data_IF_994005887547
#
_entry.id   IF_994005887547
#
_cell.length_a   1.000
_cell.length_b   1.000
_cell.length_c   1.000
_cell.angle_alpha   90.00
_cell.angle_beta   90.00
_cell.angle_gamma   90.00
#
_symmetry.space_group_name_H-M   'P 1'
#
loop_
_entity.id
_entity.type
_entity.pdbx_description
1 polymer ?
#
# COMPACT_ATOMS: atom_id res chain seq x y z
N UNK A 1 -52.50 3.71 -55.52
CA UNK A 1 -51.32 3.15 -54.63
C UNK A 1 -51.03 4.05 -53.10
N UNK A 2 -51.22 3.61 -52.01
CA UNK A 2 -51.10 4.43 -51.08
C UNK A 2 -49.70 4.27 -50.79
N UNK A 3 -48.75 5.55 -50.86
CA UNK A 3 -47.54 6.16 -50.75
C UNK A 3 -47.35 5.64 -49.44
N UNK A 4 -47.05 4.55 -48.69
CA UNK A 4 -46.57 4.56 -47.21
C UNK A 4 -44.83 4.87 -47.34
N UNK A 5 -44.74 5.94 -47.45
CA UNK A 5 -43.51 7.21 -46.91
C UNK A 5 -43.22 6.23 -45.19
N UNK A 6 -42.61 5.64 -45.52
CA UNK A 6 -42.23 4.83 -43.71
C UNK A 6 -41.56 6.12 -43.08
N UNK A 7 -41.39 6.11 -42.06
CA UNK A 7 -40.84 6.58 -41.07
C UNK A 7 -39.07 6.06 -40.57
N UNK A 8 -37.95 6.81 -42.15
CA UNK A 8 -37.00 5.80 -42.24
C UNK A 8 -35.90 6.64 -41.06
N UNK A 9 -36.27 8.18 -41.53
CA UNK A 9 -35.68 9.13 -41.58
C UNK A 9 -35.09 9.59 -39.55
N UNK A 10 -36.27 9.22 -39.08
CA UNK A 10 -36.22 9.39 -37.44
C UNK A 10 -35.48 8.36 -36.81
N UNK A 11 -35.46 6.73 -37.20
CA UNK A 11 -34.47 5.74 -36.78
C UNK A 11 -33.21 5.82 -36.81
N UNK A 12 -32.64 6.70 -37.88
CA UNK A 12 -31.60 6.52 -38.46
C UNK A 12 -30.62 7.75 -37.10
N UNK A 13 -31.45 8.71 -37.40
CA UNK A 13 -30.74 9.94 -36.74
C UNK A 13 -30.60 9.35 -35.08
N UNK A 14 -31.62 8.49 -34.77
CA UNK A 14 -31.60 7.96 -32.93
C UNK A 14 -30.58 7.19 -32.84
N UNK A 15 -30.06 6.04 -33.73
CA UNK A 15 -28.87 5.39 -34.08
C UNK A 15 -27.57 6.21 -34.36
N UNK A 16 -27.51 7.09 -34.62
CA UNK A 16 -26.22 8.19 -34.99
C UNK A 16 -25.99 8.60 -33.68
N UNK A 17 -26.72 9.28 -33.42
CA UNK A 17 -26.92 10.05 -31.63
C UNK A 17 -26.38 8.96 -30.96
N UNK A 18 -26.92 7.58 -31.06
CA UNK A 18 -26.71 6.94 -29.98
C UNK A 18 -25.37 6.12 -30.44
N UNK A 19 -24.68 5.99 -31.37
CA UNK A 19 -23.26 5.68 -31.72
C UNK A 19 -22.00 6.56 -31.28
N UNK A 20 -22.68 7.93 -31.55
CA UNK A 20 -22.03 8.75 -30.88
C UNK A 20 -21.72 9.21 -29.46
N UNK A 21 -23.15 9.30 -29.02
CA UNK A 21 -22.74 8.84 -27.37
C UNK A 21 -21.70 7.92 -26.76
N UNK A 22 -21.97 6.31 -27.52
CA UNK A 22 -20.51 4.74 -27.33
C UNK A 22 -19.08 5.55 -27.71
N UNK A 23 -19.06 6.26 -28.66
CA UNK A 23 -17.79 6.54 -28.79
C UNK A 23 -17.25 7.43 -27.85
N UNK A 24 -18.06 8.43 -27.07
CA UNK A 24 -17.42 9.82 -25.99
C UNK A 24 -17.33 8.90 -25.10
N UNK A 25 -18.00 8.16 -24.26
CA UNK A 25 -18.19 7.14 -23.46
C UNK A 25 -16.95 6.38 -23.59
N UNK A 26 -16.83 5.96 -24.61
CA UNK A 26 -15.01 5.11 -24.86
C UNK A 26 -13.41 5.71 -24.69
N UNK A 27 -13.63 7.17 -25.51
CA UNK A 27 -13.33 8.02 -25.36
C UNK A 27 -12.59 8.90 -23.46
N UNK A 28 -13.71 8.76 -22.95
CA UNK A 28 -13.48 9.18 -21.54
C UNK A 28 -12.93 8.01 -20.83
N UNK A 29 -13.12 6.43 -20.87
CA UNK A 29 -13.57 5.51 -20.35
C UNK A 29 -11.54 5.59 -20.50
N UNK A 30 -10.94 5.35 -21.66
CA UNK A 30 -9.49 5.43 -22.06
C UNK A 30 -9.04 6.39 -21.32
N UNK A 31 -9.69 7.54 -21.43
CA UNK A 31 -8.54 9.04 -20.58
C UNK A 31 -8.44 8.32 -18.93
N UNK A 32 -9.88 8.02 -18.35
CA UNK A 32 -9.40 7.26 -16.78
C UNK A 32 -8.65 6.53 -17.23
N UNK A 33 -8.55 5.20 -17.80
CA UNK A 33 -7.57 4.24 -17.91
C UNK A 33 -5.93 4.76 -17.75
N UNK A 34 -6.05 6.08 -18.39
CA UNK A 34 -4.38 6.29 -18.52
C UNK A 34 -4.58 7.00 -17.12
N UNK A 35 -4.94 7.82 -16.92
CA UNK A 35 -5.20 8.66 -15.49
C UNK A 35 -4.78 7.76 -14.05
N UNK A 36 -5.66 6.44 -14.44
CA UNK A 36 -5.07 5.44 -13.04
C UNK A 36 -3.72 4.95 -13.41
N UNK A 37 -3.08 4.57 -14.72
CA UNK A 37 -1.73 3.99 -14.72
C UNK A 37 -0.61 5.01 -13.81
N UNK A 38 -0.96 6.15 -14.52
CA UNK A 38 0.12 7.57 -13.78
C UNK A 38 -0.04 7.57 -12.13
N UNK A 39 -1.11 7.18 -11.77
CA UNK A 39 -1.39 7.71 -10.51
C UNK A 39 -1.14 6.21 -9.87
N UNK A 40 -1.48 4.98 -10.28
CA UNK A 40 -1.21 4.05 -9.86
C UNK A 40 0.33 3.45 -9.66
N UNK A 41 1.17 4.00 -10.86
CA UNK A 41 2.49 4.09 -10.87
C UNK A 41 3.38 5.02 -9.67
N UNK A 42 2.68 6.18 -9.53
CA UNK A 42 2.81 6.89 -8.17
C UNK A 42 2.44 6.52 -7.00
N UNK A 43 1.64 5.73 -6.43
CA UNK A 43 1.15 4.95 -5.27
C UNK A 43 2.07 3.73 -5.16
N UNK A 44 2.28 2.86 -6.28
CA UNK A 44 3.25 2.14 -6.02
C UNK A 44 4.84 2.80 -5.37
N UNK A 45 5.29 3.20 -6.16
CA UNK A 45 6.14 4.23 -5.79
C UNK A 45 6.74 5.35 -4.21
N UNK A 46 5.26 5.58 -3.85
CA UNK A 46 5.43 5.69 -2.59
C UNK A 46 5.73 4.58 -1.08
N UNK A 47 5.42 3.51 -1.61
CA UNK A 47 5.46 2.37 -1.52
C UNK A 47 7.09 1.48 -0.65
N UNK A 48 7.80 2.07 -2.41
CA UNK A 48 9.12 1.84 -2.17
C UNK A 48 9.96 2.51 -1.12
N UNK A 49 9.37 3.63 -0.71
CA UNK A 49 9.92 4.55 0.11
C UNK A 49 10.84 3.67 1.54
N UNK A 50 9.92 2.86 1.98
CA UNK A 50 9.42 2.12 3.18
C UNK A 50 10.77 0.93 3.19
N UNK A 51 11.30 0.60 2.12
CA UNK A 51 12.84 -0.47 2.11
C UNK A 51 13.93 0.43 1.81
N UNK A 52 13.58 1.73 1.71
CA UNK A 52 15.33 2.14 1.31
C UNK A 52 15.83 2.79 2.63
N UNK A 53 14.79 3.34 3.57
CA UNK A 53 15.21 4.09 4.60
C UNK A 53 15.89 3.61 5.64
N UNK A 54 17.09 2.79 5.18
CA UNK A 54 17.43 1.98 6.22
C UNK A 54 18.84 3.11 6.62
N UNK A 55 19.56 3.88 5.75
CA UNK A 55 20.43 4.59 6.26
C UNK A 55 20.07 6.46 6.11
N UNK A 56 19.25 7.06 6.17
CA UNK A 56 18.75 8.14 6.18
C UNK A 56 18.51 8.65 7.34
N UNK A 57 19.11 9.03 8.05
CA UNK A 57 19.22 10.63 9.36
C UNK A 57 18.48 11.25 9.20
N UNK A 58 17.95 12.03 9.81
CA UNK A 58 16.82 13.21 10.33
C UNK A 58 15.32 12.81 9.49
N UNK A 59 14.20 12.29 10.72
CA UNK A 59 13.63 13.16 11.04
C UNK A 59 11.85 12.92 10.47
N UNK A 60 11.54 12.10 11.77
CA UNK A 60 10.07 11.15 11.75
C UNK A 60 9.38 10.49 10.36
N UNK A 61 8.49 10.32 10.99
CA UNK A 61 7.36 9.70 10.23
C UNK A 61 6.54 10.70 9.90
N UNK A 62 6.76 11.67 9.42
CA UNK A 62 5.74 12.83 9.26
C UNK A 62 4.78 12.80 8.83
N UNK A 63 3.91 12.88 9.52
CA UNK A 63 1.96 12.93 9.71
C UNK A 63 1.84 13.38 8.30
N UNK A 64 2.55 14.42 7.67
CA UNK A 64 2.57 14.58 6.19
C UNK A 64 2.61 13.66 5.17
N UNK A 65 3.44 12.78 5.38
CA UNK A 65 3.63 11.20 4.56
C UNK A 65 2.44 10.75 4.37
N UNK A 66 1.29 10.06 5.70
CA UNK A 66 0.55 9.46 5.81
C UNK A 66 -1.22 10.45 5.15
N UNK A 67 -0.98 11.83 5.22
CA UNK A 67 -2.05 13.00 4.57
C UNK A 67 -2.62 12.10 3.13
N UNK A 68 -0.61 12.06 2.27
CA UNK A 68 -0.44 12.53 1.14
C UNK A 68 -1.21 10.96 0.27
N UNK A 69 -0.57 9.66 0.84
CA UNK A 69 -1.33 8.53 0.69
C UNK A 69 -2.77 8.08 0.62
N UNK A 70 -3.38 8.76 1.94
CA UNK A 70 -4.78 8.68 1.96
C UNK A 70 -5.51 9.62 0.97
N UNK A 71 -4.99 10.72 0.54
CA UNK A 71 -5.48 11.53 -0.76
C UNK A 71 -5.41 10.78 -1.95
N UNK A 72 -4.11 10.19 -2.40
CA UNK A 72 -3.89 9.31 -3.48
C UNK A 72 -4.54 8.02 -3.51
N UNK A 73 -4.74 7.77 -2.34
CA UNK A 73 -6.14 6.37 -2.03
C UNK A 73 -7.67 6.65 -2.60
N UNK A 74 -7.48 8.07 -2.06
CA UNK A 74 -9.43 8.55 -2.36
C UNK A 74 -9.60 8.91 -3.80
N UNK A 75 -8.22 9.76 -4.73
CA UNK A 75 -8.53 10.00 -6.02
C UNK A 75 -8.29 8.44 -7.01
N UNK A 76 -7.58 7.53 -6.80
CA UNK A 76 -7.32 6.14 -6.96
C UNK A 76 -8.83 5.70 -7.21
N UNK A 77 -9.49 5.55 -5.67
CA UNK A 77 -11.15 5.07 -5.81
C UNK A 77 -11.90 5.79 -6.69
N UNK A 78 -11.54 7.04 -6.56
CA UNK A 78 -12.34 7.96 -7.22
C UNK A 78 -12.52 7.67 -8.97
N UNK A 79 -11.66 7.65 -9.39
CA UNK A 79 -11.02 7.34 -10.99
C UNK A 79 -12.16 6.24 -11.20
N UNK A 80 -11.76 5.17 -10.34
CA UNK A 80 -12.21 3.40 -10.51
C UNK A 80 -13.83 3.28 -9.97
N UNK A 81 -14.44 4.45 -9.38
CA UNK A 81 -15.71 4.56 -9.64
C UNK A 81 -16.29 5.06 -10.74
N UNK A 82 -15.39 6.47 -11.35
CA UNK A 82 -16.03 7.09 -12.55
C UNK A 82 -15.80 6.07 -13.32
N UNK A 83 -14.96 5.09 -13.74
CA UNK A 83 -14.68 4.09 -14.90
C UNK A 83 -15.91 3.34 -14.56
N UNK A 84 -15.98 3.03 -13.21
CA UNK A 84 -16.97 1.77 -13.33
C UNK A 84 -19.02 2.40 -14.01
N UNK A 85 -19.05 3.76 -13.63
CA UNK A 85 -19.91 4.80 -13.59
C UNK A 85 -20.45 5.01 -15.42
N UNK A 86 -18.91 5.29 -16.19
CA UNK A 86 -18.94 4.93 -17.38
C UNK A 86 -18.95 3.93 -18.28
N UNK A 87 -18.50 2.80 -17.81
CA UNK A 87 -18.82 1.47 -18.51
C UNK A 87 -20.32 0.71 -18.30
N UNK A 88 -21.22 1.18 -16.99
CA UNK A 88 -22.29 0.91 -17.00
C UNK A 88 -23.26 2.21 -17.71
N UNK A 89 -22.56 3.28 -18.46
CA UNK A 89 -23.63 4.06 -18.89
C UNK A 89 -23.06 3.55 -20.90
N UNK A 90 -22.17 3.17 -20.91
CA UNK A 90 -21.73 2.52 -21.82
C UNK A 90 -22.63 1.10 -21.94
N UNK A 91 -22.93 0.20 -21.13
CA UNK A 91 -23.70 -0.95 -20.77
C UNK A 91 -25.08 -0.62 -21.27
N UNK A 92 -25.64 0.20 -20.81
CA UNK A 92 -27.04 1.10 -20.95
C UNK A 92 -27.10 1.78 -22.60
N UNK A 93 -26.19 2.35 -23.36
CA UNK A 93 -26.25 2.54 -24.68
C UNK A 93 -26.31 1.44 -25.76
N UNK A 94 -25.21 0.28 -24.84
CA UNK A 94 -25.58 -1.43 -25.94
C UNK A 94 -26.51 -1.81 -26.11
N UNK A 95 -27.38 -1.73 -24.85
CA UNK A 95 -28.27 -1.91 -24.45
C UNK A 95 -30.02 -1.63 -25.34
N UNK A 96 -29.41 -0.30 -25.47
CA UNK A 96 -30.51 0.46 -26.45
C UNK A 96 -30.25 0.40 -27.76
N UNK A 97 -29.12 0.15 -28.33
CA UNK A 97 -28.97 0.20 -29.80
C UNK A 97 -28.96 -1.50 -29.99
N UNK A 98 -28.82 -1.61 -31.35
CA UNK A 98 -29.08 -3.25 -31.49
C UNK A 98 -27.69 -3.97 -31.48
N UNK A 99 -27.68 -4.57 -30.25
CA UNK A 99 -26.37 -5.33 -29.78
C UNK A 99 -25.90 -5.73 -31.06
N UNK A 100 -24.40 -5.47 -31.25
CA UNK A 100 -23.71 -6.10 -32.17
C UNK A 100 -22.49 -6.63 -31.46
N UNK A 101 -22.21 -8.15 -32.10
CA UNK A 101 -20.89 -8.73 -31.38
C UNK A 101 -19.79 -7.98 -30.65
N UNK A 102 -19.39 -7.03 -31.88
CA UNK A 102 -18.68 -5.76 -32.11
C UNK A 102 -18.51 -5.17 -30.16
N UNK A 103 -19.50 -4.70 -30.38
CA UNK A 103 -20.07 -3.57 -29.01
C UNK A 103 -19.83 -4.10 -28.06
N UNK A 104 -20.32 -5.67 -27.77
CA UNK A 104 -20.28 -6.69 -26.46
C UNK A 104 -19.00 -7.01 -26.46
N UNK A 105 -18.26 -7.27 -27.34
CA UNK A 105 -17.35 -7.62 -26.79
C UNK A 105 -16.08 -6.45 -26.31
N UNK A 106 -16.43 -5.35 -27.45
CA UNK A 106 -15.48 -4.40 -26.43
C UNK A 106 -16.32 -3.85 -25.26
N UNK A 107 -17.79 -3.72 -24.99
CA UNK A 107 -17.40 -3.61 -23.16
C UNK A 107 -17.01 -4.49 -22.27
N UNK A 108 -17.11 -5.61 -22.96
CA UNK A 108 -16.46 -6.75 -21.88
C UNK A 108 -14.81 -6.70 -21.74
N UNK A 109 -14.25 -6.32 -23.06
CA UNK A 109 -12.80 -5.62 -22.30
C UNK A 109 -12.68 -4.05 -21.37
N UNK A 110 -13.74 -3.47 -21.90
CA UNK A 110 -13.60 -2.12 -20.68
C UNK A 110 -13.84 -3.03 -19.14
N UNK A 111 -14.55 -3.70 -18.96
CA UNK A 111 -15.16 -4.94 -17.65
C UNK A 111 -13.57 -5.43 -17.39
N UNK A 112 -13.42 -5.83 -18.06
CA UNK A 112 -11.77 -6.69 -18.08
C UNK A 112 -10.67 -5.45 -17.17
N UNK A 113 -10.50 -4.32 -17.93
CA UNK A 113 -9.43 -3.19 -17.80
C UNK A 113 -9.51 -3.02 -16.20
N UNK A 114 -11.10 -2.45 -16.19
CA UNK A 114 -11.71 -2.12 -14.99
C UNK A 114 -11.48 -3.29 -13.99
N UNK A 115 -11.44 -4.24 -14.02
CA UNK A 115 -11.27 -5.36 -12.74
C UNK A 115 -9.49 -5.31 -12.65
N UNK A 116 -8.59 -5.68 -13.88
CA UNK A 116 -7.56 -5.87 -13.95
C UNK A 116 -6.89 -4.34 -12.84
N UNK A 117 -7.25 -3.25 -12.78
CA UNK A 117 -6.82 -1.88 -11.95
C UNK A 117 -7.27 -1.79 -10.81
N UNK A 118 -8.74 -2.29 -10.47
CA UNK A 118 -9.14 -2.01 -8.95
C UNK A 118 -8.11 -3.74 -8.05
N UNK A 119 -7.67 -4.70 -8.83
CA UNK A 119 -7.08 -5.62 -8.50
C UNK A 119 -5.44 -5.00 -8.03
N UNK A 120 -5.00 -4.35 -9.08
CA UNK A 120 -3.66 -3.64 -8.97
C UNK A 120 -3.92 -2.93 -7.58
N UNK A 121 -4.67 -2.44 -7.56
CA UNK A 121 -4.87 -1.08 -6.68
C UNK A 121 -4.80 -1.93 -5.49
N UNK A 122 -5.32 -2.71 -5.31
CA UNK A 122 -5.60 -3.30 -3.75
C UNK A 122 -4.32 -4.45 -3.81
N UNK A 123 -3.75 -5.00 -4.23
CA UNK A 123 -2.43 -5.24 -4.54
C UNK A 123 -1.11 -4.55 -3.74
N UNK A 124 -1.14 -3.32 -4.94
CA UNK A 124 -0.39 -2.56 -4.16
C UNK A 124 -0.27 -1.75 -2.68
N UNK A 125 -1.75 -1.13 -2.41
CA UNK A 125 -2.13 -1.26 -1.11
C UNK A 125 -1.93 -2.29 -0.18
N UNK A 126 -2.42 -3.06 -0.34
CA UNK A 126 -2.28 -4.31 0.68
C UNK A 126 -0.23 -4.30 0.82
N UNK A 127 0.39 -4.54 -0.43
CA UNK A 127 2.13 -3.90 -0.05
C UNK A 127 2.70 -2.80 0.88
N UNK A 128 2.14 -2.24 0.35
CA UNK A 128 2.14 -0.37 1.58
C UNK A 128 1.84 -1.00 3.13
N UNK A 129 0.34 -1.37 3.33
CA UNK A 129 0.30 -1.44 4.52
C UNK A 129 1.38 -2.22 5.17
N UNK A 130 1.60 -3.79 4.55
CA UNK A 130 2.62 -4.75 5.14
C UNK A 130 4.21 -3.90 5.49
N UNK A 131 4.42 -2.84 4.24
CA UNK A 131 5.62 -2.52 4.61
C UNK A 131 5.77 -1.46 6.24
N UNK A 132 4.16 -1.09 6.16
CA UNK A 132 3.93 0.43 7.25
C UNK A 132 4.44 -0.51 8.67
N UNK A 133 3.55 -1.91 8.51
CA UNK A 133 3.55 -2.49 9.79
C UNK A 133 4.74 -3.05 10.53
N UNK A 134 5.85 -3.56 9.29
CA UNK A 134 6.98 -3.81 9.22
C UNK A 134 7.95 -2.45 9.61
N UNK A 135 7.89 -1.41 9.32
CA UNK A 135 8.39 -0.58 9.88
C UNK A 135 8.20 0.39 11.11
N UNK A 136 6.55 0.06 11.71
CA UNK A 136 6.20 0.26 13.15
C UNK A 136 6.89 -0.55 13.94
N UNK A 137 7.11 -2.11 14.11
CA UNK A 137 7.38 -3.20 14.42
C UNK A 137 8.79 -2.99 14.83
N UNK A 138 9.67 -2.42 14.08
CA UNK A 138 11.00 -2.28 13.46
C UNK A 138 10.84 -1.44 14.14
N UNK A 139 10.50 -0.25 14.70
CA UNK A 139 10.41 0.93 15.68
C UNK A 139 10.31 1.15 16.78
N UNK A 140 9.20 0.27 16.72
CA UNK A 140 8.94 -0.47 18.57
C UNK A 140 10.20 -1.08 19.36
N UNK A 141 10.15 -1.88 18.70
CA UNK A 141 11.79 -2.76 19.25
C UNK A 141 13.23 -1.83 19.21
N UNK A 142 13.33 -0.86 18.55
CA UNK A 142 14.17 0.44 18.53
C UNK A 142 14.05 1.28 19.65
N UNK A 143 12.71 1.13 20.21
CA UNK A 143 11.97 1.95 21.51
C UNK A 143 13.01 1.65 22.65
N UNK A 144 12.06 0.59 22.75
CA UNK A 144 11.83 -0.77 23.55
C UNK A 144 13.81 -0.90 23.71
N UNK A 145 14.65 -1.19 22.89
CA UNK A 145 16.21 -1.52 23.10
C UNK A 145 16.74 0.13 24.03
N UNK A 146 16.21 0.99 23.39
CA UNK A 146 16.51 2.39 23.80
C UNK A 146 16.50 2.63 24.89
N UNK A 147 14.75 2.06 25.37
CA UNK A 147 14.53 2.50 26.66
C UNK A 147 15.51 1.38 27.69
N UNK A 148 16.13 0.41 27.32
CA UNK A 148 16.42 -0.79 28.26
C UNK A 148 17.82 -0.44 28.07
N UNK A 149 18.88 0.06 27.27
CA UNK A 149 19.58 0.89 27.39
C UNK A 149 20.15 2.16 28.11
N UNK A 150 18.88 3.31 28.23
CA UNK A 150 18.56 4.49 28.83
C UNK A 150 18.33 3.89 30.27
N UNK A 151 17.81 2.63 30.71
CA UNK A 151 17.42 3.17 31.94
C UNK A 151 18.27 2.16 33.08
N UNK A 152 20.08 2.18 32.21
CA UNK A 152 20.87 1.93 33.17
C UNK A 152 21.40 0.20 33.52
N UNK A 153 20.11 -0.34 33.45
CA UNK A 153 20.01 -1.87 33.44
C UNK A 153 21.52 -2.74 33.16
N UNK A 154 22.06 -2.70 33.70
CA UNK A 154 23.29 -4.06 32.85
C UNK A 154 23.15 -5.01 32.28
N UNK A 155 23.26 -4.62 30.97
CA UNK A 155 23.43 -5.79 30.28
C UNK A 155 23.49 -7.23 30.97
N UNK A 156 22.83 -8.65 30.91
CA UNK A 156 22.58 -9.67 31.96
C UNK A 156 24.70 -9.98 31.55
N UNK A 157 24.81 -10.13 30.75
CA UNK A 157 26.17 -10.30 30.45
C UNK A 157 27.08 -9.60 31.43
N UNK A 158 26.97 -8.07 31.53
CA UNK A 158 27.87 -7.18 32.53
C UNK A 158 27.60 -7.62 34.10
N UNK A 159 26.50 -8.19 34.02
CA UNK A 159 25.55 -8.39 35.42
C UNK A 159 26.16 -9.56 35.97
N UNK A 160 26.72 -10.76 35.04
CA UNK A 160 27.60 -11.54 35.35
C UNK A 160 28.75 -11.45 35.02
N UNK A 161 29.39 -10.66 34.59
CA UNK A 161 31.09 -10.65 34.98
C UNK A 161 30.72 -9.81 36.01
N UNK A 162 30.11 -8.87 36.61
CA UNK A 162 30.25 -8.48 37.96
C UNK A 162 30.44 -9.33 39.20
N UNK A 163 29.22 -10.24 38.56
CA UNK A 163 29.25 -11.38 40.23
C UNK A 163 30.53 -12.23 39.66
N UNK A 164 30.88 -12.42 38.81
CA UNK A 164 31.98 -13.15 39.00
C UNK A 164 33.25 -12.40 39.44
N UNK A 165 33.57 -11.32 39.22
CA UNK A 165 34.84 -10.65 39.56
C UNK A 165 34.46 -10.63 41.44
N UNK A 166 33.45 -10.17 41.71
CA UNK A 166 32.74 -10.24 43.14
C UNK A 166 33.00 -11.81 43.93
N UNK A 167 33.25 -12.88 43.33
CA UNK A 167 32.89 -14.16 43.65
C UNK A 167 34.53 -14.43 43.65
N UNK A 168 35.43 -14.23 42.72
CA UNK A 168 36.78 -13.87 42.40
C UNK A 168 37.09 -13.18 43.85
N UNK A 169 37.18 -12.02 44.05
CA UNK A 169 37.63 -11.24 44.83
C UNK A 169 37.49 -11.76 46.61
N UNK A 170 36.31 -12.36 46.68
CA UNK A 170 35.47 -13.28 47.94
C UNK A 170 36.51 -14.28 48.22
N UNK A 171 36.30 -15.24 47.31
CA UNK A 171 37.43 -16.33 47.16
C UNK A 171 38.88 -15.96 48.09
N UNK A 172 39.55 -15.07 46.93
CA UNK A 172 40.96 -14.71 46.98
C UNK A 172 40.83 -14.33 48.64
N UNK A 173 39.86 -13.35 49.36
CA UNK A 173 40.13 -13.02 50.57
C UNK A 173 40.39 -14.25 51.36
N UNK A 174 39.11 -14.88 50.98
CA UNK A 174 39.02 -16.39 52.43
C UNK A 174 40.15 -17.16 52.12
N UNK A 175 40.81 -16.86 50.93
CA UNK A 175 41.98 -17.71 50.70
C UNK A 175 43.19 -17.27 51.78
N UNK A 176 43.87 -15.85 51.61
CA UNK A 176 44.38 -14.90 52.32
C UNK A 176 43.87 -15.34 54.16
N UNK A 177 42.88 -15.37 54.50
CA UNK A 177 42.37 -15.43 55.81
C UNK A 177 42.88 -16.58 56.35
N UNK A 178 42.60 -17.94 55.53
CA UNK A 178 42.93 -19.28 55.80
C UNK A 178 44.62 -18.98 55.76
N UNK A 179 45.28 -18.65 54.95
CA UNK A 179 46.92 -18.57 55.22
C UNK A 179 47.05 -18.39 56.27
N UNK A 180 46.84 -16.62 56.55
CA UNK A 180 47.00 -16.27 57.89
C UNK A 180 47.07 -17.18 59.18
N UNK A 181 45.57 -17.85 59.41
CA UNK A 181 45.05 -18.53 60.43
C UNK A 181 46.15 -19.70 60.27
N UNK A 182 46.64 -20.68 59.03
CA UNK A 182 47.43 -21.39 59.57
C UNK A 182 48.93 -21.09 59.71
N UNK A 183 49.29 -20.19 59.39
CA UNK A 183 51.05 -19.21 59.56
C UNK A 183 50.42 -18.79 61.28
N UNK A 184 49.58 -19.12 61.87
CA UNK A 184 49.47 -18.09 63.23
C UNK A 184 48.93 -19.70 64.51
N UNK A 185 49.29 -20.64 63.61
CA UNK A 185 48.70 -21.82 64.55
C UNK A 185 50.37 -22.86 64.46
N UNK A 186 50.51 -22.56 63.14
CA UNK A 186 52.63 -23.87 63.56
C UNK A 186 52.96 -22.34 63.74
#
# INVERSE_FOLDING_TARGET
>A
MVDRRKPKQMTDLNLELQESGWEELRKEARKIEGDLDVKLSSYAKLGSRFTHGGYADTGSPTVGSSRSWTSMEMEIQSLLEKLLDTNDAMSRCAASASPTTSVTQKLTRHRDILHEFAQEFRRIKGNINSMKEHAELLSSARDDISEYKASGSMSPRMHLLRERAAIHGSIAHVRLKCSYFCHLIL
#
